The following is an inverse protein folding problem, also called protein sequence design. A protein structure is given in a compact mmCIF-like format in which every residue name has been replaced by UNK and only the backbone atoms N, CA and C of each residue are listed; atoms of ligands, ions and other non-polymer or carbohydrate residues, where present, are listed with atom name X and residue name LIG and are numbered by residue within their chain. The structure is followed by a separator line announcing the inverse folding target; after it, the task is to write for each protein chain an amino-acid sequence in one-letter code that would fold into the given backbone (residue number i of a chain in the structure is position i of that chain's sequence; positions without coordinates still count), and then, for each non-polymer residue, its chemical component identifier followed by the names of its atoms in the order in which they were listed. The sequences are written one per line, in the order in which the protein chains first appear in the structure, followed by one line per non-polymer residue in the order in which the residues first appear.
data_IF_676400804033
#
_entry.id   IF_676400804033
#
_cell.length_a   1.000
_cell.length_b   1.000
_cell.length_c   1.000
_cell.angle_alpha   90.00
_cell.angle_beta   90.00
_cell.angle_gamma   90.00
#
_symmetry.space_group_name_H-M   'P 1'
#
loop_
_entity.id
_entity.type
_entity.pdbx_description
1 polymer ?
#
# COMPACT_ATOMS: atom_id res chain seq x y z
N UNK A 1 6.35 9.08 15.86
CA UNK A 1 5.09 10.24 16.25
C UNK A 1 4.23 9.44 16.57
N UNK A 2 3.25 9.51 17.93
CA UNK A 2 2.33 8.94 18.35
C UNK A 2 1.28 10.06 18.51
N UNK A 3 0.19 10.58 17.95
CA UNK A 3 -0.48 11.41 17.78
C UNK A 3 -2.22 10.94 18.78
N UNK A 4 -1.54 11.80 19.48
CA UNK A 4 -2.71 11.96 21.00
C UNK A 4 -4.16 11.98 20.54
N UNK A 5 -5.32 11.81 20.44
CA UNK A 5 -6.35 12.50 19.33
C UNK A 5 -7.54 12.05 20.39
N UNK A 6 -8.42 13.82 20.61
CA UNK A 6 -9.46 13.81 21.81
C UNK A 6 -10.83 13.72 20.90
N UNK A 7 -10.97 13.88 19.66
CA UNK A 7 -12.16 14.30 19.43
C UNK A 7 -11.72 13.62 17.81
N UNK A 8 -13.19 13.27 17.35
CA UNK A 8 -13.74 12.67 15.74
C UNK A 8 -13.28 14.09 14.68
N UNK A 9 -13.50 15.61 15.22
CA UNK A 9 -12.54 16.33 13.92
C UNK A 9 -11.05 16.65 13.95
N UNK A 10 -10.31 16.47 15.47
CA UNK A 10 -9.65 16.13 14.98
C UNK A 10 -8.45 15.29 14.44
N UNK A 11 -9.21 14.07 14.83
CA UNK A 11 -8.75 12.52 13.95
C UNK A 11 -8.77 13.27 12.49
N UNK A 12 -9.96 13.91 11.78
CA UNK A 12 -10.41 14.06 10.52
C UNK A 12 -9.40 15.13 9.99
N UNK A 13 -8.68 16.26 10.85
CA UNK A 13 -7.88 16.91 10.26
C UNK A 13 -6.39 16.53 9.85
N UNK A 14 -6.27 15.84 11.17
CA UNK A 14 -4.80 15.13 11.01
C UNK A 14 -4.53 13.86 10.14
N UNK A 15 -6.09 13.12 9.38
CA UNK A 15 -5.56 12.27 8.54
C UNK A 15 -5.76 13.43 6.83
N UNK A 16 -6.42 14.39 7.17
CA UNK A 16 -6.13 15.41 5.48
C UNK A 16 -5.02 15.98 5.51
N UNK A 17 -4.30 15.99 6.45
CA UNK A 17 -2.63 16.27 6.76
C UNK A 17 -2.24 15.50 6.33
N UNK A 18 -2.37 14.37 6.95
CA UNK A 18 -1.47 12.97 6.31
C UNK A 18 -1.42 12.68 5.43
N UNK A 19 -2.55 12.84 4.63
CA UNK A 19 -3.00 12.77 3.04
C UNK A 19 -2.37 13.22 2.11
N UNK A 20 -2.48 14.64 2.89
CA UNK A 20 -1.80 15.56 1.82
C UNK A 20 -0.35 15.77 1.74
N UNK A 21 0.59 15.21 2.76
CA UNK A 21 1.75 15.30 2.92
C UNK A 21 2.05 14.21 2.25
N UNK A 22 1.42 12.68 2.02
CA UNK A 22 1.98 11.83 0.81
C UNK A 22 1.33 12.15 -0.11
N UNK A 23 0.76 12.53 -0.40
CA UNK A 23 0.11 13.02 -2.18
C UNK A 23 1.25 14.14 -2.64
N UNK A 24 1.21 15.67 -1.65
CA UNK A 24 1.57 16.61 -2.57
C UNK A 24 3.46 16.60 -1.85
N UNK A 25 4.14 16.32 -0.53
CA UNK A 25 4.99 16.91 -0.38
C UNK A 25 6.24 15.72 0.05
N UNK A 26 6.10 14.52 -0.10
CA UNK A 26 6.49 12.70 -0.14
C UNK A 26 7.08 12.64 -1.44
N UNK A 27 8.03 12.65 -1.24
CA UNK A 27 8.88 11.77 -2.84
C UNK A 27 9.07 10.61 -2.56
N UNK A 28 8.25 9.63 -3.59
CA UNK A 28 8.55 7.95 -3.39
C UNK A 28 9.34 7.37 -4.58
N UNK A 29 10.12 6.68 -3.77
CA UNK A 29 10.99 5.67 -4.88
C UNK A 29 10.34 5.07 -6.08
N UNK A 30 9.62 4.59 -5.51
CA UNK A 30 8.03 3.68 -6.48
C UNK A 30 8.44 4.26 -7.80
N UNK A 31 8.23 5.46 -7.74
CA UNK A 31 7.87 6.45 -9.00
C UNK A 31 8.82 7.24 -8.98
N UNK A 32 9.61 6.93 -8.97
CA UNK A 32 11.23 7.75 -9.42
C UNK A 32 11.66 8.67 -8.64
N UNK A 33 11.29 9.20 -7.18
CA UNK A 33 11.37 10.09 -6.31
C UNK A 33 10.20 11.07 -7.06
N UNK A 34 9.24 10.96 -7.34
CA UNK A 34 8.32 12.24 -7.82
C UNK A 34 7.62 11.92 -6.51
N UNK A 35 6.19 12.86 -6.17
CA UNK A 35 5.51 13.04 -5.66
C UNK A 35 4.01 12.23 -6.25
N UNK A 36 3.13 11.87 -5.53
CA UNK A 36 1.41 10.82 -6.67
C UNK A 36 0.95 12.13 -6.85
N UNK A 37 1.14 13.13 -6.93
CA UNK A 37 0.44 14.02 -7.28
C UNK A 37 0.77 14.64 -8.76
N UNK A 38 2.21 14.98 -8.58
CA UNK A 38 2.86 15.33 -10.13
C UNK A 38 2.75 14.16 -11.00
N UNK A 39 2.50 12.70 -10.65
CA UNK A 39 2.73 11.74 -11.59
C UNK A 39 1.20 11.68 -12.10
N UNK A 40 0.17 11.72 -10.92
CA UNK A 40 -1.32 11.91 -11.85
C UNK A 40 -1.66 13.16 -12.41
N UNK A 41 -1.46 14.50 -11.81
CA UNK A 41 -1.57 15.19 -12.95
C UNK A 41 -1.00 15.41 -14.26
N UNK A 42 0.09 14.85 -14.44
CA UNK A 42 1.28 14.88 -15.51
C UNK A 42 0.62 13.51 -17.08
N UNK A 43 -0.15 12.77 -15.92
CA UNK A 43 -0.26 11.11 -16.46
C UNK A 43 0.59 10.59 -17.00
N UNK A 44 1.62 10.82 -16.01
CA UNK A 44 3.45 10.41 -15.74
C UNK A 44 3.47 8.83 -16.11
N UNK A 45 4.10 8.49 -17.42
CA UNK A 45 4.03 6.52 -17.35
C UNK A 45 5.25 5.86 -15.65
N UNK A 46 5.19 5.57 -15.28
CA UNK A 46 5.51 4.40 -13.84
C UNK A 46 6.36 3.04 -14.35
N UNK A 47 7.31 3.18 -13.83
CA UNK A 47 7.80 1.50 -14.15
C UNK A 47 7.36 0.78 -12.74
N UNK A 48 7.16 -0.63 -12.79
CA UNK A 48 6.98 -1.53 -11.78
C UNK A 48 8.45 -1.65 -11.03
N UNK A 49 9.15 -1.30 -9.70
CA UNK A 49 10.17 -1.57 -9.19
C UNK A 49 10.02 -3.21 -8.25
N UNK A 50 9.04 -3.02 -8.21
CA UNK A 50 8.76 -4.36 -7.00
C UNK A 50 8.42 -5.36 -7.85
N UNK A 51 9.74 -6.61 -7.21
CA UNK A 51 9.54 -8.08 -7.95
C UNK A 51 8.50 -8.88 -7.82
N UNK A 52 8.08 -9.54 -8.74
CA UNK A 52 7.07 -10.53 -8.51
C UNK A 52 7.42 -12.09 -8.38
N UNK A 53 7.16 -11.85 -7.20
CA UNK A 53 7.60 -13.51 -6.95
C UNK A 53 6.75 -14.59 -7.50
N UNK A 54 7.31 -15.69 -8.40
CA UNK A 54 6.35 -16.26 -8.94
C UNK A 54 6.01 -17.49 -7.57
N UNK A 55 4.05 -17.51 -7.81
CA UNK A 55 4.21 -18.18 -6.83
C UNK A 55 4.39 -19.96 -7.94
N UNK A 56 5.54 -20.64 -6.41
CA UNK A 56 5.48 -21.96 -7.02
C UNK A 56 4.30 -22.64 -6.87
N UNK A 57 4.46 -23.99 -8.09
CA UNK A 57 3.45 -24.65 -7.74
C UNK A 57 3.43 -25.67 -6.73
N UNK A 58 2.89 -25.41 -5.81
CA UNK A 58 2.98 -26.58 -4.23
C UNK A 58 3.07 -27.69 -5.27
N UNK A 59 4.04 -28.55 -4.87
CA UNK A 59 3.64 -30.12 -4.96
C UNK A 59 2.56 -30.61 -3.85
N UNK A 60 1.53 -30.74 -4.83
CA UNK A 60 0.31 -31.21 -3.67
C UNK A 60 1.23 -32.54 -3.43
N UNK A 61 0.90 -32.89 -2.14
CA UNK A 61 1.38 -34.15 -1.51
C UNK A 61 0.69 -34.77 -0.79
N UNK A 62 -0.68 -33.92 -0.55
CA UNK A 62 -1.88 -34.61 -0.25
C UNK A 62 -2.98 -34.05 -0.47
N UNK A 63 -3.99 -33.90 -1.87
CA UNK A 63 -5.09 -32.64 -1.93
C UNK A 63 -6.03 -32.36 -0.86
N UNK A 64 -6.57 -33.44 0.39
CA UNK A 64 -7.51 -33.24 0.88
C UNK A 64 -6.93 -32.61 2.00
N UNK A 65 -5.85 -32.16 2.25
CA UNK A 65 -5.27 -31.81 3.23
C UNK A 65 -4.73 -30.49 2.98
N UNK A 66 -4.33 -29.96 1.92
CA UNK A 66 -3.70 -29.09 1.46
C UNK A 66 -4.93 -28.19 0.51
N UNK A 67 -6.39 -28.58 0.12
CA UNK A 67 -7.14 -27.51 -0.66
C UNK A 67 -8.07 -27.32 0.83
N UNK A 68 -7.95 -27.96 2.24
CA UNK A 68 -9.09 -27.18 2.86
C UNK A 68 -8.84 -25.79 3.33
N UNK A 69 -9.51 -24.96 3.08
CA UNK A 69 -9.81 -23.40 3.20
C UNK A 69 -9.36 -23.88 4.89
N UNK A 70 -8.18 -23.32 5.62
CA UNK A 70 -7.79 -22.98 6.88
C UNK A 70 -9.18 -21.82 7.08
N UNK A 71 -10.41 -22.49 7.87
CA UNK A 71 -11.28 -21.55 8.49
C UNK A 71 -10.44 -20.70 9.73
N UNK A 72 -9.64 -19.88 9.12
CA UNK A 72 -9.39 -19.35 10.55
C UNK A 72 -10.85 -18.56 11.53
N UNK A 73 -10.73 -19.40 12.80
CA UNK A 73 -11.66 -19.08 13.99
C UNK A 73 -11.22 -18.12 14.49
#
# INVERSE_FOLDING_TARGET
MNYEIESLDEAKELLDQTIRLYNEERPHMSIGMLTPKIVHEHNLKTEKVWKTYPWKKRNIVNPIQDDLITVNV
#
